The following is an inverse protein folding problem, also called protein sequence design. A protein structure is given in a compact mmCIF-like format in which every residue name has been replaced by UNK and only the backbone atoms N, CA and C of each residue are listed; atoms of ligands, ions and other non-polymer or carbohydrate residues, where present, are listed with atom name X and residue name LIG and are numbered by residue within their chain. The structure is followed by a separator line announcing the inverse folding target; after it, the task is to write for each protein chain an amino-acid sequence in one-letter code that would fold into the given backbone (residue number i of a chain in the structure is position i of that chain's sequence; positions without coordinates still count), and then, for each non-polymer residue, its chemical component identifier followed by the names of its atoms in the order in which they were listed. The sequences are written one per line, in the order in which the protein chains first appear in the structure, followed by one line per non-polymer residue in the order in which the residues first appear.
data_IF_986164312647
#
_entry.id   IF_986164312647
#
_cell.length_a   1.000
_cell.length_b   1.000
_cell.length_c   1.000
_cell.angle_alpha   90.00
_cell.angle_beta   90.00
_cell.angle_gamma   90.00
#
_symmetry.space_group_name_H-M   'P 1'
#
loop_
_entity.id
_entity.type
_entity.pdbx_description
1 polymer ?
#
# COMPACT_ATOMS: atom_id res chain seq x y z
N UNK A 1 2.47 63.88 -46.45
CA UNK A 1 2.87 63.50 -45.45
C UNK A 1 1.95 64.14 -43.64
N UNK A 2 1.48 63.33 -42.77
CA UNK A 2 0.68 64.16 -41.94
C UNK A 2 1.89 63.54 -40.77
N UNK A 3 2.25 65.02 -39.69
CA UNK A 3 2.72 64.87 -38.67
C UNK A 3 2.22 65.08 -37.74
N UNK A 4 1.81 63.61 -37.12
CA UNK A 4 0.99 63.94 -35.73
C UNK A 4 0.98 64.52 -34.93
N UNK A 5 0.84 65.39 -34.36
CA UNK A 5 1.02 66.32 -33.62
C UNK A 5 0.97 65.87 -31.90
N UNK A 6 2.33 66.01 -31.53
CA UNK A 6 2.63 64.82 -29.88
C UNK A 6 2.48 66.37 -28.80
N UNK A 7 0.90 66.29 -28.74
CA UNK A 7 0.70 67.40 -28.23
C UNK A 7 1.18 66.52 -26.56
N UNK A 8 1.78 68.03 -25.88
CA UNK A 8 2.28 67.74 -24.63
C UNK A 8 1.34 67.51 -23.30
N UNK A 9 1.64 66.05 -22.95
CA UNK A 9 0.90 65.51 -21.71
C UNK A 9 0.85 65.90 -20.76
N UNK A 10 -0.29 66.38 -20.24
CA UNK A 10 -0.12 67.24 -19.04
C UNK A 10 -0.30 66.33 -17.60
N UNK A 11 0.75 66.62 -16.56
CA UNK A 11 1.09 66.14 -15.27
C UNK A 11 -0.02 65.33 -15.14
N UNK A 12 -1.34 65.82 -14.69
CA UNK A 12 -2.26 65.07 -14.60
C UNK A 12 -2.86 63.60 -15.24
N UNK A 13 -2.55 63.76 -16.38
CA UNK A 13 -2.96 62.64 -17.24
C UNK A 13 -1.84 61.49 -16.95
N UNK A 14 -0.53 61.87 -16.67
CA UNK A 14 0.42 61.40 -16.77
C UNK A 14 -0.01 60.17 -14.90
N UNK A 15 -0.15 60.78 -14.19
CA UNK A 15 -0.74 60.04 -13.04
C UNK A 15 -1.59 59.59 -12.98
N UNK A 16 -2.84 59.96 -13.95
CA UNK A 16 -4.21 59.33 -14.31
C UNK A 16 -3.37 58.11 -14.74
N UNK A 17 -2.68 58.10 -16.08
CA UNK A 17 -2.17 56.82 -16.85
C UNK A 17 -1.44 55.62 -15.96
N UNK A 18 -0.80 56.22 -15.28
CA UNK A 18 0.39 55.60 -13.96
C UNK A 18 -0.50 54.60 -12.94
N UNK A 19 -1.46 55.38 -12.23
CA UNK A 19 -2.26 54.61 -11.60
C UNK A 19 -3.58 53.88 -12.13
N UNK A 20 -3.49 53.69 -13.67
CA UNK A 20 -4.69 52.66 -14.67
C UNK A 20 -3.30 51.63 -14.55
N UNK A 21 -2.15 51.79 -14.63
CA UNK A 21 -0.72 50.75 -15.32
C UNK A 21 -1.15 50.11 -14.08
N UNK A 22 -0.72 50.84 -13.00
CA UNK A 22 -0.60 49.75 -11.55
C UNK A 22 -1.69 49.06 -11.37
N UNK A 23 -2.82 49.66 -11.69
CA UNK A 23 -4.32 48.75 -11.34
C UNK A 23 -4.51 47.62 -12.42
N UNK A 24 -4.11 47.61 -13.19
CA UNK A 24 -3.72 46.37 -14.39
C UNK A 24 -2.77 45.34 -14.25
N UNK A 25 -1.61 45.76 -13.68
CA UNK A 25 -0.55 45.36 -12.93
C UNK A 25 -1.22 44.61 -11.90
N UNK A 26 -1.49 45.00 -10.57
CA UNK A 26 -1.98 44.42 -9.65
C UNK A 26 -3.66 43.49 -10.12
N UNK A 27 -4.30 43.63 -11.12
CA UNK A 27 -5.20 42.80 -11.30
C UNK A 27 -4.54 41.28 -12.05
N UNK A 28 -3.52 41.51 -12.85
CA UNK A 28 -2.91 40.52 -13.14
C UNK A 28 -2.05 39.66 -12.09
N UNK A 29 -1.56 40.17 -11.55
CA UNK A 29 -0.97 39.51 -10.34
C UNK A 29 -1.87 39.04 -9.28
N UNK A 30 -3.03 39.22 -9.02
CA UNK A 30 -4.26 38.55 -8.44
C UNK A 30 -4.48 37.76 -9.30
N UNK A 31 -4.85 37.77 -10.83
CA UNK A 31 -5.30 36.47 -11.06
C UNK A 31 -4.05 35.16 -11.77
N UNK A 32 -3.07 36.01 -11.61
CA UNK A 32 -1.64 35.02 -11.75
C UNK A 32 -1.95 34.27 -10.49
N UNK A 33 -2.30 34.99 -9.07
CA UNK A 33 -2.14 34.29 -7.56
C UNK A 33 -3.58 33.00 -7.95
N UNK A 34 -4.70 33.07 -8.37
CA UNK A 34 -5.47 32.53 -8.19
C UNK A 34 -5.15 30.94 -9.12
N UNK A 35 -4.66 31.86 -10.25
CA UNK A 35 -4.28 30.47 -11.09
C UNK A 35 -3.20 29.37 -10.56
N UNK A 36 -2.07 30.15 -9.89
CA UNK A 36 -1.29 29.36 -9.24
C UNK A 36 -2.38 28.48 -7.97
N UNK A 37 -3.02 28.88 -7.35
CA UNK A 37 -3.45 28.29 -6.44
C UNK A 37 -4.36 27.14 -7.40
N UNK A 38 -5.35 27.49 -7.97
CA UNK A 38 -5.86 26.38 -8.68
C UNK A 38 -5.06 25.63 -8.89
N UNK A 39 -4.27 25.40 -9.94
CA UNK A 39 -3.27 24.96 -10.30
C UNK A 39 -2.54 23.86 -9.09
N UNK A 40 -2.08 24.36 -7.81
CA UNK A 40 -2.08 23.41 -6.80
C UNK A 40 -2.88 22.64 -6.45
N UNK A 41 -4.17 23.35 -5.96
CA UNK A 41 -5.27 22.31 -5.66
C UNK A 41 -5.22 20.90 -6.79
N UNK A 42 -5.29 21.24 -8.05
CA UNK A 42 -5.41 20.21 -8.99
C UNK A 42 -4.46 19.27 -9.36
N UNK A 43 -3.40 20.11 -8.55
CA UNK A 43 -1.67 18.80 -8.84
C UNK A 43 -1.47 18.04 -7.25
N UNK A 44 -2.68 18.56 -6.30
CA UNK A 44 -3.17 17.87 -4.82
C UNK A 44 -3.79 16.80 -5.29
N UNK A 45 -4.84 17.08 -5.91
CA UNK A 45 -6.25 16.06 -6.37
C UNK A 45 -5.69 14.89 -7.17
N UNK A 46 -4.72 15.37 -7.84
CA UNK A 46 -4.42 14.92 -9.00
C UNK A 46 -3.20 13.23 -8.49
N UNK A 47 -2.43 13.95 -7.49
CA UNK A 47 -1.53 13.06 -6.55
C UNK A 47 -2.29 12.49 -5.91
N UNK A 48 -3.44 12.33 -5.14
CA UNK A 48 -4.01 11.69 -4.33
C UNK A 48 -5.17 10.57 -5.23
N UNK A 49 -5.30 11.09 -6.30
CA UNK A 49 -5.89 9.80 -6.95
C UNK A 49 -5.07 8.84 -7.65
N UNK A 50 -3.77 9.33 -8.17
CA UNK A 50 -2.80 8.64 -8.45
C UNK A 50 -2.27 7.17 -7.32
N UNK A 51 -2.22 8.13 -6.22
CA UNK A 51 -1.65 7.59 -5.20
C UNK A 51 -2.74 6.10 -4.72
N UNK A 52 -4.02 6.63 -4.77
CA UNK A 52 -5.30 5.51 -4.55
C UNK A 52 -5.29 4.73 -5.76
N UNK A 53 -5.27 4.85 -7.12
CA UNK A 53 -4.92 4.17 -8.27
C UNK A 53 -4.06 2.80 -8.18
N UNK A 54 -2.43 3.43 -7.65
CA UNK A 54 -1.47 2.92 -7.34
C UNK A 54 -1.63 1.65 -5.86
N UNK A 55 -2.69 2.10 -5.25
CA UNK A 55 -2.66 1.36 -3.98
C UNK A 55 -3.77 0.32 -4.38
N UNK A 56 -4.73 0.67 -5.17
CA UNK A 56 -5.89 -0.03 -5.61
C UNK A 56 -4.50 -1.14 -6.74
N UNK A 57 -3.94 -0.95 -7.41
CA UNK A 57 -2.75 -1.78 -8.34
C UNK A 57 -2.38 -2.96 -7.65
N UNK A 58 -1.31 -2.81 -6.72
CA UNK A 58 -0.85 -3.46 -5.59
C UNK A 58 -1.82 -3.83 -4.39
N UNK A 59 -3.32 -4.22 -4.80
CA UNK A 59 -3.87 -4.77 -3.82
C UNK A 59 -4.36 -5.55 -4.81
N UNK A 60 -4.77 -5.02 -6.10
CA UNK A 60 -4.48 -6.24 -7.27
C UNK A 60 -4.12 -7.23 -7.49
N UNK A 61 -2.82 -7.09 -7.99
CA UNK A 61 -1.38 -7.77 -7.60
C UNK A 61 -1.55 -8.78 -6.85
N UNK A 62 -1.73 -8.45 -5.49
CA UNK A 62 -1.35 -9.05 -4.49
C UNK A 62 -2.82 -9.95 -4.41
N UNK A 63 -3.66 -9.85 -4.78
CA UNK A 63 -5.37 -11.09 -5.08
C UNK A 63 -4.80 -11.88 -5.99
N UNK A 64 -4.11 -11.16 -7.16
CA UNK A 64 -4.19 -12.16 -8.44
C UNK A 64 -3.26 -12.98 -8.04
N UNK A 65 -1.79 -12.58 -7.56
CA UNK A 65 -0.92 -13.67 -7.22
C UNK A 65 -1.40 -14.78 -6.13
N UNK A 66 -2.11 -14.36 -5.35
CA UNK A 66 -2.27 -15.43 -3.98
C UNK A 66 -3.43 -16.20 -5.00
N UNK A 67 -4.25 -16.16 -5.76
CA UNK A 67 -5.34 -17.05 -6.70
C UNK A 67 -4.06 -17.91 -7.52
N UNK A 68 -2.92 -17.42 -7.71
CA UNK A 68 -2.03 -18.28 -8.70
C UNK A 68 -1.24 -19.11 -7.51
N UNK A 69 -1.93 -19.36 -6.45
CA UNK A 69 -0.19 -19.61 -5.33
C UNK A 69 0.59 -19.03 -5.39
N UNK A 70 1.36 -17.81 -5.91
CA UNK A 70 2.23 -16.68 -5.98
C UNK A 70 3.16 -16.91 -6.87
N UNK A 71 2.16 -17.49 -8.36
CA UNK A 71 3.38 -18.16 -9.51
C UNK A 71 3.10 -16.60 -10.19
N UNK A 72 4.23 -15.72 -9.76
CA UNK A 72 4.43 -14.53 -10.78
C UNK A 72 4.67 -14.57 -12.30
N UNK A 73 5.25 -15.94 -12.33
CA UNK A 73 6.06 -16.30 -13.97
C UNK A 73 4.42 -16.86 -14.55
N UNK A 74 3.44 -17.27 -14.16
CA UNK A 74 2.50 -17.76 -14.83
C UNK A 74 1.48 -16.25 -14.73
N UNK A 75 1.17 -15.43 -14.03
CA UNK A 75 0.64 -14.23 -14.30
C UNK A 75 1.38 -13.44 -14.77
N UNK A 76 2.47 -13.06 -15.08
CA UNK A 76 2.97 -12.59 -16.03
C UNK A 76 2.85 -12.67 -17.30
N UNK A 77 3.08 -13.47 -17.71
CA UNK A 77 2.58 -14.77 -19.03
C UNK A 77 1.33 -14.53 -19.59
N UNK A 78 0.27 -14.69 -18.39
CA UNK A 78 -1.18 -14.28 -18.91
C UNK A 78 -1.64 -12.76 -18.56
N UNK A 79 -0.96 -11.71 -18.30
CA UNK A 79 -1.59 -10.03 -18.19
C UNK A 79 -0.62 -9.57 -19.42
N UNK A 80 0.92 -9.99 -19.45
CA UNK A 80 2.00 -9.50 -20.53
C UNK A 80 2.41 -8.15 -19.73
N UNK A 81 2.35 -8.24 -17.88
CA UNK A 81 3.30 -7.62 -17.27
C UNK A 81 4.34 -8.16 -16.78
N UNK A 82 5.57 -7.64 -16.12
CA UNK A 82 6.90 -8.35 -15.79
C UNK A 82 6.55 -8.86 -15.06
N UNK A 83 7.02 -10.32 -14.28
CA UNK A 83 7.10 -10.82 -12.90
C UNK A 83 7.69 -9.64 -12.02
N UNK A 84 8.49 -9.38 -12.23
CA UNK A 84 9.53 -8.72 -11.19
C UNK A 84 8.46 -6.98 -11.07
N UNK A 85 7.56 -6.41 -11.53
CA UNK A 85 6.85 -5.66 -11.69
C UNK A 85 5.65 -6.25 -10.80
N UNK A 86 5.09 -7.35 -10.87
CA UNK A 86 3.64 -7.84 -10.24
C UNK A 86 4.41 -8.56 -8.79
N UNK A 87 5.37 -9.06 -8.83
CA UNK A 87 5.95 -8.85 -6.80
C UNK A 87 6.26 -7.89 -6.30
N UNK A 88 6.96 -7.02 -7.33
CA UNK A 88 7.45 -5.46 -6.36
C UNK A 88 5.90 -4.91 -5.88
N UNK A 89 4.80 -4.81 -6.71
CA UNK A 89 3.59 -4.24 -6.38
C UNK A 89 2.89 -5.58 -5.33
N UNK A 90 2.76 -6.46 -5.37
CA UNK A 90 2.28 -7.21 -4.25
C UNK A 90 2.84 -7.54 -2.84
N UNK A 91 4.50 -7.06 -3.01
CA UNK A 91 5.16 -7.30 -1.48
C UNK A 91 5.02 -6.63 -0.43
N UNK A 92 4.71 -5.25 -0.43
CA UNK A 92 3.99 -4.46 0.46
C UNK A 92 3.01 -4.84 1.25
N UNK A 93 1.73 -5.30 0.18
CA UNK A 93 0.59 -5.93 1.04
C UNK A 93 1.11 -7.18 1.79
N UNK A 94 1.80 -8.16 0.64
CA UNK A 94 2.16 -9.01 1.71
C UNK A 94 2.43 -9.35 2.97
N UNK A 95 3.33 -7.76 3.40
CA UNK A 95 4.44 -7.98 3.91
C UNK A 95 3.63 -7.48 5.43
N UNK A 96 2.69 -6.47 4.60
CA UNK A 96 2.04 -5.49 5.84
C UNK A 96 0.87 -6.84 6.24
N UNK A 97 -0.35 -7.88 5.73
CA UNK A 97 -0.51 -8.91 6.08
C UNK A 97 0.25 -9.50 7.10
N UNK A 98 1.49 -10.09 6.88
CA UNK A 98 2.46 -10.53 7.90
C UNK A 98 2.67 -10.74 8.76
N UNK A 99 2.84 -9.26 9.03
CA UNK A 99 3.15 -8.09 10.47
C UNK A 99 1.93 -8.29 11.01
N UNK A 100 0.57 -7.96 10.25
CA UNK A 100 -0.93 -8.19 11.60
C UNK A 100 -1.16 -9.73 11.65
N UNK A 101 -0.91 -10.79 10.83
CA UNK A 101 -0.87 -12.01 11.41
C UNK A 101 0.12 -12.33 12.59
N UNK A 102 1.04 -12.00 12.83
CA UNK A 102 2.04 -11.76 13.31
C UNK A 102 1.75 -11.55 14.74
N UNK A 103 0.89 -10.09 14.99
CA UNK A 103 0.72 -9.02 16.00
C UNK A 103 -0.62 -9.78 16.55
N UNK A 104 -1.33 -10.36 15.56
CA UNK A 104 -2.79 -10.66 16.28
C UNK A 104 -2.19 -12.53 16.95
N UNK A 105 -1.17 -13.10 16.67
CA UNK A 105 -0.34 -14.27 16.73
C UNK A 105 -0.27 -13.56 18.50
N UNK A 106 0.96 -13.19 18.59
CA UNK A 106 1.06 -12.41 20.17
C UNK A 106 0.25 -11.91 20.86
N UNK A 107 -0.64 -11.62 20.73
CA UNK A 107 -1.94 -10.96 21.16
C UNK A 107 -2.60 -12.39 21.81
N UNK A 108 -2.90 -13.36 20.90
CA UNK A 108 -3.42 -14.52 21.21
C UNK A 108 -2.56 -15.20 22.05
N UNK A 109 -1.01 -15.56 22.20
CA UNK A 109 -0.19 -15.67 23.13
C UNK A 109 -0.18 -15.07 24.26
N UNK A 110 -0.39 -13.48 24.48
CA UNK A 110 -0.51 -13.11 25.74
C UNK A 110 -1.55 -12.71 26.56
N UNK A 111 -2.85 -13.53 26.03
CA UNK A 111 -3.49 -13.40 26.17
C UNK A 111 -3.63 -15.12 27.51
N UNK A 112 -3.37 -14.99 28.37
CA UNK A 112 -3.50 -15.95 29.85
C UNK A 112 -4.43 -16.89 29.60
N UNK A 113 -3.92 -18.16 29.21
CA UNK A 113 -4.63 -19.89 28.83
C UNK A 113 -5.12 -19.57 30.17
N UNK A 114 -6.28 -19.97 30.38
CA UNK A 114 -6.83 -20.72 31.92
C UNK A 114 -6.06 -22.09 32.24
N UNK A 115 -5.36 -22.40 32.75
CA UNK A 115 -4.50 -23.41 33.11
C UNK A 115 -5.83 -24.52 33.47
N UNK A 116 -6.08 -25.05 32.96
CA UNK A 116 -7.23 -26.36 33.99
C UNK A 116 -6.22 -27.02 34.77
N UNK A 117 -6.56 -26.24 36.08
CA UNK A 117 -6.04 -27.13 37.48
C UNK A 117 -6.53 -28.83 37.32
N UNK A 118 -5.25 -29.17 37.20
CA UNK A 118 -5.05 -30.78 37.22
C UNK A 118 -5.57 -30.98 38.70
N UNK A 119 -6.42 -30.94 39.40
CA UNK A 119 -6.69 -31.71 40.46
C UNK A 119 -5.59 -32.38 40.53
N UNK A 120 -4.83 -31.83 41.89
CA UNK A 120 -3.87 -32.63 42.54
C UNK A 120 -4.84 -33.79 43.29
N UNK A 121 -4.32 -35.37 42.49
CA UNK A 121 -5.03 -36.66 42.92
C UNK A 121 -3.72 -37.17 44.51
N UNK A 122 -3.96 -36.81 45.67
CA UNK A 122 -3.20 -37.35 46.34
C UNK A 122 -2.61 -38.70 46.14
N UNK A 123 -1.40 -39.07 46.32
CA UNK A 123 -0.48 -40.00 46.45
C UNK A 123 -0.80 -41.54 46.35
N UNK A 124 -0.17 -42.53 46.18
CA UNK A 124 -1.04 -44.08 46.33
C UNK A 124 -0.05 -45.00 45.32
N UNK A 125 1.43 -45.03 45.69
CA UNK A 125 1.93 -45.75 45.66
C UNK A 125 3.18 -46.64 44.22
N UNK A 126 4.83 -45.83 43.76
CA UNK A 126 5.52 -46.62 43.11
C UNK A 126 5.41 -47.71 42.08
N UNK A 127 5.99 -47.27 41.20
CA UNK A 127 7.58 -47.81 40.58
C UNK A 127 7.89 -47.54 39.01
N UNK A 128 9.63 -47.33 39.11
CA UNK A 128 9.96 -46.47 37.69
C UNK A 128 10.38 -46.78 36.48
N UNK A 129 10.35 -46.01 35.72
CA UNK A 129 10.81 -45.88 34.03
C UNK A 129 11.93 -46.66 33.84
N UNK A 130 12.26 -46.91 32.66
CA UNK A 130 12.13 -45.99 31.84
C UNK A 130 12.47 -46.49 30.06
N UNK A 131 12.46 -45.19 29.43
CA UNK A 131 13.05 -45.33 27.72
C UNK A 131 12.68 -46.01 26.29
N UNK A 132 12.50 -45.49 25.48
CA UNK A 132 12.90 -45.49 23.88
C UNK A 132 13.05 -46.45 23.37
N UNK A 133 12.60 -46.11 21.87
CA UNK A 133 13.08 -47.13 20.75
C UNK A 133 12.04 -47.80 19.72
N UNK A 134 12.12 -46.76 18.94
CA UNK A 134 11.72 -46.48 17.64
C UNK A 134 11.87 -48.26 16.98
N UNK A 135 10.90 -48.18 15.33
CA UNK A 135 9.67 -49.39 15.27
C UNK A 135 10.53 -50.32 14.59
N UNK A 136 9.36 -51.19 14.09
CA UNK A 136 8.96 -52.43 13.06
C UNK A 136 7.96 -53.42 13.17
N UNK A 137 7.62 -54.53 12.36
CA UNK A 137 7.10 -54.32 10.94
C UNK A 137 5.62 -54.84 10.55
N UNK A 138 5.06 -54.59 9.45
CA UNK A 138 3.60 -55.28 9.30
C UNK A 138 3.87 -56.26 9.47
N UNK A 139 2.40 -57.25 9.18
CA UNK A 139 2.00 -58.22 9.31
C UNK A 139 2.37 -58.98 8.18
N UNK A 140 2.86 -59.87 8.11
CA UNK A 140 2.61 -61.07 7.17
C UNK A 140 1.47 -61.63 6.91
N UNK A 141 0.63 -61.68 5.91
CA UNK A 141 -0.02 -63.34 4.88
C UNK A 141 -0.42 -63.15 3.50
N UNK A 142 0.47 -63.83 2.72
CA UNK A 142 0.66 -64.81 2.47
C UNK A 142 -0.75 -65.73 1.41
N UNK A 143 -0.80 -65.50 -0.04
CA UNK A 143 -1.44 -66.48 -0.54
C UNK A 143 -0.95 -66.70 -2.27
N UNK A 144 -0.64 -67.52 -2.45
CA UNK A 144 0.06 -68.34 -3.85
C UNK A 144 -1.03 -67.81 -4.79
N UNK A 145 -0.49 -67.86 -6.20
CA UNK A 145 -1.00 -68.08 -7.42
C UNK A 145 -1.13 -69.53 -8.11
N UNK A 146 -2.49 -69.52 -8.52
CA UNK A 146 -2.56 -70.71 -9.70
C UNK A 146 -2.53 -70.58 -10.76
#
# INVERSE_FOLDING_TARGET
MSTTSAGQVSAAELRRRVRAAEALKAKTREMAATNTLTAREAAVTATKAKEKADATAREAAAVVLRLFDNDAELVSELLGVPAEELEREAKPVTAARAKQIIEDLRARAERPRPTRSRKTRPDGVETPLPASGTPAPIGATDKQPG
#
